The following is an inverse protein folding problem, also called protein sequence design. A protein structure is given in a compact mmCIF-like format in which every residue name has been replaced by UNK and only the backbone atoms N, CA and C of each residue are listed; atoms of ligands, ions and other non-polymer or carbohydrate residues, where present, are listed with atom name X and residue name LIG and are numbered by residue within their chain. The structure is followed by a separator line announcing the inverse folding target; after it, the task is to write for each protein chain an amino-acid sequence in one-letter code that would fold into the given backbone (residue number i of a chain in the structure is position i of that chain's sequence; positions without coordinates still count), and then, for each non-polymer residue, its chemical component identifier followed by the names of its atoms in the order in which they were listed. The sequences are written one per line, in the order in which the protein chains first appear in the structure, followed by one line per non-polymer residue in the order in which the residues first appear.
data_IF_646146019557
#
_entry.id   IF_646146019557
#
_cell.length_a   1.000
_cell.length_b   1.000
_cell.length_c   1.000
_cell.angle_alpha   90.00
_cell.angle_beta   90.00
_cell.angle_gamma   90.00
#
_symmetry.space_group_name_H-M   'P 1'
#
loop_
_entity.id
_entity.type
_entity.pdbx_description
1 polymer ?
#
# COMPACT_ATOMS: atom_id res chain seq x y z
N UNK A 1 -11.34 -14.07 -6.63
CA UNK A 1 -10.71 -12.73 -6.41
C UNK A 1 -10.41 -12.14 -4.96
N UNK A 2 -10.03 -12.17 -3.97
CA UNK A 2 -9.78 -11.52 -2.43
C UNK A 2 -8.10 -11.89 -1.85
N UNK A 3 -7.42 -12.12 -2.42
CA UNK A 3 -6.33 -12.63 -1.62
C UNK A 3 -5.61 -11.82 -0.62
N UNK A 4 -6.60 -10.45 -0.21
CA UNK A 4 -5.86 -9.99 0.89
C UNK A 4 -5.91 -10.24 2.53
N UNK A 5 -6.74 -11.39 2.47
CA UNK A 5 -7.20 -12.05 3.57
C UNK A 5 -5.90 -12.92 4.59
N UNK A 6 -5.30 -12.58 4.47
CA UNK A 6 -4.05 -13.35 5.28
C UNK A 6 -3.03 -12.08 6.30
N UNK A 7 -3.07 -11.04 5.84
CA UNK A 7 -2.46 -9.77 6.47
C UNK A 7 -3.53 -9.93 8.15
N UNK A 8 -2.86 -9.93 9.14
CA UNK A 8 -3.68 -10.06 10.25
C UNK A 8 -3.98 -8.46 10.94
N UNK A 9 -4.89 -8.43 10.77
CA UNK A 9 -5.31 -6.74 11.30
C UNK A 9 -4.72 -5.73 12.43
N UNK A 10 -3.31 -5.96 12.40
CA UNK A 10 -2.53 -4.79 12.60
C UNK A 10 -0.99 -4.69 11.24
N UNK A 11 -0.91 -6.12 10.98
CA UNK A 11 -0.31 -6.10 9.81
C UNK A 11 -0.15 -5.28 8.52
N UNK A 12 -1.38 -5.01 8.55
CA UNK A 12 -2.19 -4.29 7.14
C UNK A 12 -2.08 -3.39 7.02
N UNK A 13 -2.04 -2.37 8.60
CA UNK A 13 -2.02 -0.82 8.47
C UNK A 13 -0.62 -1.10 8.47
N UNK A 14 -0.29 -1.46 9.23
CA UNK A 14 1.94 -0.52 9.38
C UNK A 14 2.19 -0.64 7.93
N UNK A 15 1.58 -2.31 6.72
CA UNK A 15 2.33 -2.08 5.45
C UNK A 15 1.33 -0.82 4.70
N UNK A 16 0.09 -0.33 5.10
CA UNK A 16 -0.31 0.90 4.56
C UNK A 16 0.32 2.05 4.70
N UNK A 17 0.87 2.27 5.95
CA UNK A 17 1.36 3.74 6.40
C UNK A 17 2.80 3.98 5.59
N UNK A 18 3.71 2.60 5.69
CA UNK A 18 4.61 2.37 5.03
C UNK A 18 4.34 2.61 3.32
N UNK A 19 3.31 2.02 3.07
CA UNK A 19 3.47 2.52 1.70
C UNK A 19 2.36 3.32 1.08
N UNK A 20 2.03 4.61 2.14
CA UNK A 20 2.07 5.90 1.92
C UNK A 20 3.19 6.77 1.84
N UNK A 21 3.94 6.48 2.97
CA UNK A 21 5.37 7.30 3.16
C UNK A 21 6.38 6.94 2.02
N UNK A 22 5.90 5.66 1.28
CA UNK A 22 7.19 4.91 0.18
C UNK A 22 6.48 6.15 -1.10
N UNK A 23 5.06 5.83 -1.19
CA UNK A 23 4.60 6.69 -1.71
C UNK A 23 4.62 8.18 -1.92
N UNK A 24 5.10 9.20 -1.02
CA UNK A 24 4.90 10.64 -0.75
C UNK A 24 6.41 10.77 -1.48
N UNK A 25 7.38 9.59 -0.71
CA UNK A 25 8.57 9.64 -1.34
C UNK A 25 8.93 9.64 -2.91
N UNK A 26 7.46 9.21 -3.65
CA UNK A 26 7.98 9.31 -5.28
C UNK A 26 8.52 8.05 -5.44
N UNK A 27 8.81 6.74 -4.43
CA UNK A 27 8.67 5.30 -4.73
C UNK A 27 7.85 4.80 -5.71
N UNK A 28 8.19 3.96 -6.40
CA UNK A 28 7.65 3.02 -7.55
C UNK A 28 6.46 2.17 -6.86
N UNK A 29 5.01 1.44 -7.11
CA UNK A 29 4.53 0.92 -7.37
C UNK A 29 5.08 -0.52 -6.72
N UNK A 30 5.78 -1.00 -7.76
CA UNK A 30 6.21 -2.04 -7.81
C UNK A 30 7.27 -2.46 -6.89
N UNK A 31 7.73 -1.63 -6.19
CA UNK A 31 8.94 -1.29 -4.70
C UNK A 31 8.16 -1.26 -3.52
N UNK A 32 6.99 -0.78 -3.86
CA UNK A 32 6.20 -0.78 -2.38
C UNK A 32 5.36 -2.31 -2.58
N UNK A 33 5.18 -2.83 -3.21
CA UNK A 33 4.32 -4.44 -3.02
C UNK A 33 5.79 -4.93 -2.83
N UNK A 34 6.71 -5.29 -3.22
CA UNK A 34 7.57 -6.05 -2.45
C UNK A 34 8.00 -5.93 -1.31
N UNK A 35 8.35 -4.80 -0.84
CA UNK A 35 8.98 -4.32 0.53
C UNK A 35 7.20 -4.03 1.48
N UNK A 36 6.34 -3.83 1.13
CA UNK A 36 5.30 -3.81 2.20
C UNK A 36 4.54 -5.55 1.79
N UNK A 37 4.38 -6.30 0.75
CA UNK A 37 3.51 -7.49 0.80
C UNK A 37 2.63 -7.12 0.29
N UNK A 38 1.83 -5.96 0.33
CA UNK A 38 0.42 -5.57 0.01
C UNK A 38 0.04 -6.09 -1.72
N UNK A 39 -0.77 -6.29 -1.87
CA UNK A 39 -1.48 -6.50 -3.33
C UNK A 39 -1.58 -5.04 -3.92
N UNK A 40 -1.43 -5.48 -5.02
CA UNK A 40 -1.36 -3.76 -6.41
C UNK A 40 -2.73 -3.43 -5.73
N UNK A 41 -3.47 -3.75 -5.96
CA UNK A 41 -4.95 -2.97 -5.55
C UNK A 41 -5.00 -2.32 -4.32
N UNK A 42 -4.36 -2.70 -3.33
CA UNK A 42 -4.21 -1.77 -1.82
C UNK A 42 -3.00 -0.48 -2.17
N UNK A 43 -2.17 -1.15 -2.50
CA UNK A 43 -1.19 0.20 -3.07
C UNK A 43 -1.96 1.06 -4.27
N UNK A 44 -2.51 0.38 -5.03
CA UNK A 44 -3.18 1.66 -5.68
C UNK A 44 -4.50 2.56 -5.23
N UNK A 45 -5.03 1.88 -4.32
CA UNK A 45 -5.97 2.59 -3.51
C UNK A 45 -5.18 3.56 -2.27
N UNK A 46 -4.08 3.17 -1.94
CA UNK A 46 -3.21 4.06 -1.20
C UNK A 46 -2.69 5.46 -2.52
N UNK A 47 -2.20 5.09 -3.49
CA UNK A 47 -2.06 5.78 -4.24
C UNK A 47 -3.19 7.07 -4.87
N UNK A 48 -4.13 6.45 -5.01
CA UNK A 48 -5.70 7.37 -5.23
C UNK A 48 -6.09 8.17 -4.43
N UNK A 49 -6.20 7.46 -2.96
CA UNK A 49 -6.81 8.54 -1.76
C UNK A 49 -5.77 9.53 -1.25
N UNK A 50 -4.22 9.31 -2.04
CA UNK A 50 -2.82 10.46 -1.94
C UNK A 50 -3.06 11.75 -2.85
N UNK A 51 -3.55 11.38 -4.32
CA UNK A 51 -3.98 12.19 -5.32
C UNK A 51 -5.15 12.95 -4.97
N UNK A 52 -6.03 12.00 -4.27
CA UNK A 52 -7.33 12.53 -3.94
C UNK A 52 -7.69 13.86 -3.25
N UNK A 53 -6.46 13.42 -2.14
CA UNK A 53 -5.93 14.68 -1.09
C UNK A 53 -5.25 15.83 -1.57
N UNK A 54 -4.91 15.83 -2.57
CA UNK A 54 -3.96 16.79 -3.15
C UNK A 54 -4.90 18.32 -3.72
#
# INVERSE_FOLDING_TARGET
MSDDKNLKKGEHEKAMVRAKDMLDKGIGITEIIEETHLSEENVMKAMKKLEAKS
#
